data_IF_403689713015
#
_entry.id   IF_403689713015
#
_cell.length_a   1.000
_cell.length_b   1.000
_cell.length_c   1.000
_cell.angle_alpha   90.00
_cell.angle_beta   90.00
_cell.angle_gamma   90.00
#
_symmetry.space_group_name_H-M   'P 1'
#
loop_
_entity.id
_entity.type
_entity.pdbx_description
1 polymer ?
#
# COMPACT_ATOMS: atom_id res chain seq x y z
N UNK A 1 -1.90 -19.61 32.02
CA UNK A 1 -3.31 -19.72 30.30
C UNK A 1 -2.29 -18.42 30.00
N UNK A 2 -1.70 -18.81 28.93
CA UNK A 2 -0.78 -18.03 28.46
C UNK A 2 -1.32 -18.54 26.81
N UNK A 3 -2.00 -18.69 26.03
CA UNK A 3 -1.99 -19.37 24.97
C UNK A 3 -1.28 -18.26 24.00
N UNK A 4 -0.10 -18.20 23.90
CA UNK A 4 0.30 -17.50 22.62
C UNK A 4 0.33 -17.48 21.32
N UNK A 5 -1.27 -16.70 20.76
CA UNK A 5 -1.77 -16.84 19.62
C UNK A 5 -0.23 -17.02 18.60
N UNK A 6 -0.22 -17.69 17.17
CA UNK A 6 0.85 -18.03 16.43
C UNK A 6 0.90 -16.56 16.10
N UNK A 7 2.18 -16.06 16.21
CA UNK A 7 2.68 -14.58 15.29
C UNK A 7 2.08 -14.57 13.81
N UNK A 8 1.37 -13.42 13.42
CA UNK A 8 0.71 -13.58 12.17
C UNK A 8 1.62 -12.67 10.83
N UNK A 9 2.07 -12.45 10.11
CA UNK A 9 2.89 -12.03 8.77
C UNK A 9 1.98 -12.20 7.75
N UNK A 10 1.75 -10.65 7.42
CA UNK A 10 1.29 -10.39 5.73
C UNK A 10 2.70 -9.85 5.43
N UNK A 11 2.96 -10.32 4.24
CA UNK A 11 4.13 -10.26 3.14
C UNK A 11 2.73 -9.61 1.53
N UNK A 12 4.03 -8.53 1.52
CA UNK A 12 2.82 -7.93 -0.09
C UNK A 12 4.29 -7.76 -1.16
N UNK A 13 4.12 -8.33 -2.33
CA UNK A 13 4.88 -8.48 -3.05
C UNK A 13 4.49 -7.12 -4.39
N UNK A 14 5.66 -6.48 -4.54
CA UNK A 14 5.62 -5.41 -5.74
C UNK A 14 5.42 -6.35 -7.32
N UNK A 15 4.59 -5.05 -7.71
CA UNK A 15 3.81 -5.95 -9.16
C UNK A 15 3.61 -4.52 -10.21
N UNK A 16 3.58 -3.30 -9.95
CA UNK A 16 3.16 -1.91 -10.34
C UNK A 16 1.74 -2.23 -10.22
N UNK A 17 0.76 -1.84 -11.06
CA UNK A 17 -0.62 -1.80 -11.49
C UNK A 17 -1.16 -3.12 -10.94
N UNK A 18 -0.63 -4.02 -11.07
CA UNK A 18 -0.94 -5.85 -10.46
C UNK A 18 -1.16 -5.92 -9.04
N UNK A 19 -0.47 -4.99 -8.11
CA UNK A 19 -0.56 -4.55 -6.72
C UNK A 19 -2.21 -4.51 -5.95
N UNK A 20 -3.31 -4.06 -7.27
CA UNK A 20 -4.44 -4.09 -6.74
C UNK A 20 -4.99 -5.37 -6.61
N UNK A 21 -4.36 -6.74 -6.97
CA UNK A 21 -5.30 -7.74 -6.83
C UNK A 21 -4.71 -7.96 -5.61
N UNK A 22 -3.77 -8.16 -5.30
CA UNK A 22 -3.17 -8.07 -3.51
C UNK A 22 -3.91 -7.55 -2.76
N UNK A 23 -4.42 -6.27 -3.01
CA UNK A 23 -5.60 -5.18 -1.82
C UNK A 23 -7.01 -6.73 -2.25
N UNK A 24 -7.05 -6.42 -3.69
CA UNK A 24 -8.51 -7.57 -3.55
C UNK A 24 -8.74 -8.67 -3.22
N UNK A 25 -7.71 -9.74 -3.11
CA UNK A 25 -7.32 -11.10 -2.57
C UNK A 25 -7.58 -10.35 -1.06
N UNK A 26 -6.51 -9.41 -0.47
CA UNK A 26 -6.79 -9.03 1.43
C UNK A 26 -7.89 -8.59 1.51
N UNK A 27 -8.98 -7.91 0.73
CA UNK A 27 -10.16 -7.53 1.12
C UNK A 27 -10.99 -8.43 1.10
N UNK A 28 -10.95 -9.73 0.52
CA UNK A 28 -12.01 -10.88 0.12
C UNK A 28 -11.80 -11.76 2.03
N UNK A 29 -10.43 -11.88 1.74
CA UNK A 29 -9.76 -12.28 3.27
C UNK A 29 -10.60 -11.07 4.49
N UNK A 30 -10.29 -10.49 4.61
CA UNK A 30 -10.67 -9.51 5.92
C UNK A 30 -12.41 -9.27 5.73
N UNK A 31 -12.76 -9.14 4.85
CA UNK A 31 -14.38 -9.59 4.41
C UNK A 31 -14.72 -11.03 5.14
N UNK A 32 -14.18 -12.16 4.57
CA UNK A 32 -14.38 -13.64 5.26
C UNK A 32 -14.15 -13.67 7.08
N UNK A 33 -12.97 -12.89 7.20
CA UNK A 33 -12.63 -13.00 8.88
C UNK A 33 -13.50 -12.32 9.85
N UNK A 34 -14.47 -11.22 9.00
CA UNK A 34 -15.25 -10.31 9.44
C UNK A 34 -16.72 -10.70 9.58
N UNK A 35 -16.51 -11.86 9.02
CA UNK A 35 -18.35 -12.23 8.13
C UNK A 35 -19.07 -12.09 9.30
N UNK A 36 -19.07 -12.37 10.53
CA UNK A 36 -19.62 -13.06 11.88
C UNK A 36 -19.59 -11.96 12.97
N UNK A 37 -19.03 -10.53 12.26
CA UNK A 37 -18.93 -10.06 13.56
C UNK A 37 -19.58 -8.85 13.38
N UNK A 38 -19.64 -7.76 14.67
CA UNK A 38 -20.37 -6.66 14.17
C UNK A 38 -20.40 -5.34 13.55
N UNK A 39 -20.67 -5.21 12.58
CA UNK A 39 -20.44 -3.92 11.83
C UNK A 39 -19.06 -2.47 12.65
N UNK A 40 -19.31 -2.66 13.50
CA UNK A 40 -18.86 -1.80 14.66
C UNK A 40 -17.61 -2.14 15.00
N UNK A 41 -17.44 -3.48 14.97
CA UNK A 41 -16.10 -4.25 15.62
C UNK A 41 -15.58 -5.11 14.13
N UNK A 42 -15.59 -4.45 13.49
CA UNK A 42 -14.67 -5.60 12.43
C UNK A 42 -13.08 -4.79 12.53
N UNK A 43 -12.63 -6.15 12.40
CA UNK A 43 -10.91 -6.19 12.28
C UNK A 43 -10.40 -5.64 11.21
N UNK A 44 -9.61 -4.86 11.03
CA UNK A 44 -8.14 -3.99 10.10
C UNK A 44 -6.86 -4.36 9.83
N UNK A 45 -6.64 -4.56 9.32
CA UNK A 45 -5.27 -5.48 9.14
C UNK A 45 -4.27 -5.49 9.91
N UNK A 46 -4.17 -4.52 10.22
CA UNK A 46 -3.20 -4.07 11.52
C UNK A 46 -3.82 -4.56 12.67
N UNK A 47 -4.34 -5.15 12.95
CA UNK A 47 -4.58 -5.84 14.13
C UNK A 47 -5.26 -7.22 13.87
N UNK A 48 -4.97 -7.36 13.08
CA UNK A 48 -4.89 -9.35 12.73
C UNK A 48 -3.09 -9.75 12.62
N UNK A 49 -2.47 -8.78 11.84
CA UNK A 49 -1.42 -9.08 11.46
C UNK A 49 -0.30 -8.53 12.20
N UNK A 50 0.45 -9.02 13.17
CA UNK A 50 1.65 -8.89 13.85
C UNK A 50 3.09 -7.75 12.86
N UNK A 51 2.69 -8.18 11.94
CA UNK A 51 3.75 -7.90 10.80
C UNK A 51 3.08 -7.30 9.85
N UNK A 52 3.07 -6.29 9.16
CA UNK A 52 2.94 -6.38 7.55
C UNK A 52 4.26 -5.65 7.16
N UNK A 53 4.58 -6.27 5.74
CA UNK A 53 5.89 -6.41 4.88
C UNK A 53 5.30 -5.79 3.55
N UNK A 54 6.37 -5.17 2.59
CA UNK A 54 6.48 -5.55 1.09
C UNK A 54 7.81 -4.86 0.46
N UNK A 55 7.50 -5.29 -0.72
CA UNK A 55 8.34 -5.11 -1.81
C UNK A 55 8.26 -3.76 -2.83
N UNK A 56 8.38 -3.07 -2.96
CA UNK A 56 8.10 -1.60 -4.21
C UNK A 56 6.84 -1.49 -4.03
N UNK A 57 5.59 -1.72 -4.87
CA UNK A 57 4.35 -1.10 -4.28
C UNK A 57 3.94 -1.81 -3.21
N UNK A 58 4.36 -3.18 -3.08
CA UNK A 58 3.54 -3.69 -1.91
C UNK A 58 4.24 -2.83 -0.59
N UNK A 59 5.30 -2.65 -0.81
CA UNK A 59 5.88 -1.58 0.63
C UNK A 59 4.70 -0.98 0.77
N UNK A 60 4.61 0.62 -0.32
CA UNK A 60 3.28 1.31 -0.68
C UNK A 60 2.27 0.47 0.38
N UNK A 61 1.72 -0.25 0.14
CA UNK A 61 0.50 -0.91 0.76
C UNK A 61 0.64 -0.97 1.98
N UNK A 62 1.73 -1.91 2.20
CA UNK A 62 2.53 -2.15 3.66
C UNK A 62 2.43 -1.13 4.82
N UNK A 63 2.68 0.00 4.60
CA UNK A 63 2.81 1.20 4.65
C UNK A 63 1.61 2.09 5.15
N UNK A 64 0.34 2.02 3.95
CA UNK A 64 -0.67 2.22 4.12
C UNK A 64 -1.95 1.69 4.79
N UNK A 65 -1.49 0.03 5.15
CA UNK A 65 -2.25 -1.02 5.74
C UNK A 65 -1.89 -1.01 7.71
N UNK A 66 -0.73 -0.98 7.39
CA UNK A 66 0.49 -0.87 9.03
C UNK A 66 0.62 0.28 9.60
N UNK A 67 1.01 1.23 8.55
CA UNK A 67 1.79 2.47 9.90
C UNK A 67 0.54 3.53 9.71
N UNK A 68 -0.46 3.80 8.54
CA UNK A 68 -1.22 4.41 8.27
C UNK A 68 -3.04 4.33 8.92
N UNK A 69 -2.28 2.89 9.08
CA UNK A 69 -3.55 2.03 9.35
C UNK A 69 -4.78 2.43 9.34
N UNK A 70 -4.63 2.21 7.77
CA UNK A 70 -6.26 2.66 6.73
C UNK A 70 -6.59 1.35 6.69
N UNK A 71 -8.31 1.48 6.27
CA UNK A 71 -8.91 0.06 6.24
C UNK A 71 -8.56 -0.15 4.82
N UNK A 72 -8.81 -1.30 4.50
CA UNK A 72 -8.87 -2.17 3.20
C UNK A 72 -8.92 -1.49 1.99
N UNK A 73 -10.67 -0.82 1.88
CA UNK A 73 -11.15 0.51 0.57
C UNK A 73 -10.18 1.64 0.79
N UNK A 74 -9.40 1.85 2.01
CA UNK A 74 -9.25 3.42 2.20
C UNK A 74 -7.62 2.86 0.92
N UNK A 75 -7.23 2.19 1.28
CA UNK A 75 -6.02 1.85 0.32
C UNK A 75 -6.36 1.28 -0.83
N UNK A 76 -7.19 0.83 -1.13
CA UNK A 76 -7.64 0.28 -2.25
C UNK A 76 -7.69 1.62 -3.31
N UNK A 77 -9.01 2.50 -2.70
CA UNK A 77 -8.77 3.88 -3.00
C UNK A 77 -7.69 4.39 -3.29
N UNK A 78 -7.26 4.50 -2.53
CA UNK A 78 -5.41 5.52 -2.70
C UNK A 78 -4.93 4.45 -3.52
N UNK A 79 -4.46 3.54 -3.78
CA UNK A 79 -3.51 2.35 -4.72
C UNK A 79 -4.42 2.63 -6.09
N UNK A 80 -5.31 3.29 -6.19
CA UNK A 80 -6.05 3.50 -7.77
C UNK A 80 -5.41 4.66 -8.15
N UNK A 81 -6.04 5.90 -6.95
CA UNK A 81 -5.66 7.01 -7.63
C UNK A 81 -3.88 7.38 -7.51
N UNK A 82 -3.10 6.30 -6.82
CA UNK A 82 -1.48 6.31 -7.27
C UNK A 82 -1.09 5.98 -8.62
N UNK A 83 -1.80 4.40 -8.84
CA UNK A 83 -1.73 4.01 -9.96
C UNK A 83 -2.01 4.73 -11.44
N UNK A 84 -3.02 5.58 -11.35
CA UNK A 84 -3.58 6.08 -12.47
C UNK A 84 -2.36 7.59 -12.37
N UNK A 85 -2.34 7.86 -11.66
CA UNK A 85 -0.43 9.06 -11.52
C UNK A 85 0.68 8.49 -12.26
N UNK A 86 0.83 7.64 -11.62
CA UNK A 86 2.70 6.88 -11.50
C UNK A 86 2.14 6.45 -13.15
N UNK A 87 1.29 5.32 -13.37
CA UNK A 87 1.48 3.94 -14.82
C UNK A 87 0.56 5.40 -15.91
N UNK A 88 0.78 6.47 -15.89
CA UNK A 88 0.06 7.63 -16.98
C UNK A 88 0.57 6.65 -18.25
N UNK A 89 -0.18 6.30 -19.32
CA UNK A 89 0.78 5.70 -20.59
C UNK A 89 1.22 7.64 -21.30
N UNK A 90 2.97 7.42 -21.35
CA UNK A 90 3.36 8.23 -22.28
C UNK A 90 2.50 8.45 -23.21
N UNK A 91 1.49 8.89 -23.87
CA UNK A 91 1.22 9.09 -24.85
C UNK A 91 2.41 9.40 -26.61
N UNK A 92 2.80 7.97 -27.03
CA UNK A 92 4.00 7.77 -27.78
C UNK A 92 2.91 8.20 -29.04
N UNK A 93 3.36 9.70 -29.25
CA UNK A 93 3.30 10.36 -30.98
C UNK A 93 4.31 9.67 -31.62
N UNK A 94 4.34 9.03 -32.88
CA UNK A 94 5.61 8.60 -33.69
C UNK A 94 6.66 7.74 -33.47
N UNK A 95 6.52 6.74 -34.86
CA UNK A 95 7.64 5.96 -35.39
C UNK A 95 8.12 5.17 -34.70
N UNK A 96 8.22 3.95 -35.60
CA UNK A 96 8.87 2.47 -35.45
C UNK A 96 10.46 2.70 -35.26
N UNK A 97 10.55 3.73 -35.26
CA UNK A 97 12.54 4.44 -35.18
C UNK A 97 13.24 4.37 -33.67
N UNK A 98 12.31 4.63 -33.13
CA UNK A 98 12.78 5.11 -31.72
C UNK A 98 11.62 4.00 -30.88
N UNK A 99 11.34 2.69 -30.91
CA UNK A 99 11.44 1.47 -30.47
C UNK A 99 12.96 1.03 -29.42
N UNK A 100 13.80 1.02 -30.48
CA UNK A 100 15.35 0.78 -29.99
C UNK A 100 16.05 1.70 -28.99
N UNK A 101 15.26 2.76 -29.13
CA UNK A 101 15.99 3.53 -28.00
C UNK A 101 15.58 3.89 -26.56
N UNK A 102 14.50 3.89 -26.57
CA UNK A 102 13.49 3.70 -25.36
C UNK A 102 14.01 2.28 -24.75
N UNK A 103 14.77 1.31 -25.19
CA UNK A 103 14.37 0.45 -24.53
C UNK A 103 15.82 0.48 -23.41
N UNK A 104 16.61 1.40 -24.31
CA UNK A 104 18.35 1.65 -23.50
C UNK A 104 18.01 3.13 -22.75
N UNK A 105 16.87 3.69 -22.75
CA UNK A 105 16.57 4.91 -22.03
C UNK A 105 15.37 4.58 -20.57
N UNK A 106 15.32 3.18 -20.09
CA UNK A 106 14.51 2.70 -19.30
C UNK A 106 15.11 3.25 -17.62
N UNK A 107 15.91 3.92 -17.99
CA UNK A 107 16.56 4.00 -15.84
C UNK A 107 15.71 5.33 -15.67
N UNK A 108 14.24 5.94 -15.99
CA UNK A 108 13.81 6.85 -15.65
C UNK A 108 11.81 6.78 -15.64
N UNK A 109 11.31 5.27 -15.70
CA UNK A 109 10.31 4.81 -16.14
C UNK A 109 9.29 5.77 -15.17
N UNK A 110 9.36 6.04 -13.81
CA UNK A 110 8.59 6.19 -12.50
C UNK A 110 9.27 7.37 -12.36
N UNK A 111 8.38 8.59 -12.27
CA UNK A 111 8.79 10.13 -11.76
C UNK A 111 8.69 10.11 -10.09
N UNK A 112 9.92 9.64 -9.50
CA UNK A 112 9.65 10.16 -7.78
C UNK A 112 9.48 11.13 -7.51
N UNK A 113 9.08 12.38 -7.89
CA UNK A 113 8.86 13.57 -7.22
C UNK A 113 7.42 13.10 -7.47
N UNK A 114 6.77 12.39 -8.09
CA UNK A 114 5.37 12.18 -8.45
C UNK A 114 4.91 11.39 -7.32
N UNK A 115 5.56 10.34 -7.12
CA UNK A 115 5.14 9.27 -5.97
C UNK A 115 5.79 9.83 -4.68
N UNK A 116 6.55 10.16 -4.47
CA UNK A 116 6.38 11.36 -3.01
C UNK A 116 5.43 12.21 -2.75
N UNK A 117 4.98 13.17 -3.48
CA UNK A 117 4.10 14.21 -3.54
C UNK A 117 3.15 12.77 -3.30
N UNK A 118 2.11 12.36 -3.96
CA UNK A 118 1.18 11.21 -3.45
C UNK A 118 0.96 10.62 -2.23
N UNK A 119 2.35 10.10 -1.76
CA UNK A 119 2.91 9.90 -0.28
C UNK A 119 2.83 10.59 0.73
N UNK A 120 3.21 11.66 0.25
CA UNK A 120 2.64 13.18 1.54
C UNK A 120 1.45 13.43 1.42
N UNK A 121 0.85 13.54 0.49
CA UNK A 121 -0.80 14.24 0.54
C UNK A 121 -1.64 12.84 0.99
N UNK A 122 -1.25 11.61 1.05
CA UNK A 122 -1.64 10.26 2.04
C UNK A 122 -1.44 10.49 3.32
N UNK A 123 0.01 10.81 3.77
CA UNK A 123 0.27 11.46 4.82
C UNK A 123 -0.16 12.14 5.38
N UNK A 124 -0.40 13.01 4.70
CA UNK A 124 -1.25 14.73 4.98
C UNK A 124 -2.65 14.80 5.30
N UNK A 125 -3.47 13.85 4.47
CA UNK A 125 -4.66 13.43 4.49
C UNK A 125 -4.80 12.70 5.95
N UNK A 126 -4.04 11.80 6.51
CA UNK A 126 -4.58 10.90 7.64
C UNK A 126 -3.94 11.88 8.71
N UNK A 127 -2.78 12.88 9.13
CA UNK A 127 -2.24 13.26 10.32
C UNK A 127 -2.45 14.59 10.46
N UNK A 128 -2.72 15.63 9.13
CA UNK A 128 -2.67 16.82 9.67
C UNK A 128 -1.52 17.42 8.31
N UNK A 129 -0.22 16.64 8.62
CA UNK A 129 1.02 16.92 8.45
C UNK A 129 1.64 16.18 7.44
N UNK A 130 2.37 16.62 6.63
CA UNK A 130 2.96 15.69 5.71
C UNK A 130 4.73 15.13 6.09
N UNK A 131 4.57 15.85 7.27
CA UNK A 131 6.09 15.66 7.53
C UNK A 131 6.19 14.46 9.36
N UNK A 132 5.06 14.31 9.12
CA UNK A 132 4.57 13.05 10.33
C UNK A 132 5.40 12.30 10.31
N UNK A 133 6.13 11.56 11.56
CA UNK A 133 6.97 10.51 11.52
C UNK A 133 5.99 9.21 11.68
N UNK A 134 6.16 8.10 10.56
CA UNK A 134 5.05 6.88 10.19
C UNK A 134 5.72 6.37 11.77
N UNK A 135 7.15 5.93 12.52
CA UNK A 135 6.71 5.96 13.90
C UNK A 135 6.31 6.05 14.82
N UNK A 136 5.57 6.96 14.69
CA UNK A 136 4.47 7.84 15.99
C UNK A 136 3.18 6.32 15.76
N UNK A 137 3.00 5.85 14.49
CA UNK A 137 1.94 4.70 14.78
C UNK A 137 2.21 3.40 14.84
N UNK A 138 3.37 3.57 14.48
CA UNK A 138 4.14 1.92 15.24
C UNK A 138 3.87 2.09 16.98
N UNK A 139 4.58 2.85 17.22
CA UNK A 139 4.51 3.15 19.01
C UNK A 139 3.24 3.50 19.63
N UNK A 140 2.08 3.91 18.86
CA UNK A 140 0.85 3.64 19.09
C UNK A 140 0.08 2.45 19.40
N UNK A 141 0.68 1.28 19.47
CA UNK A 141 0.20 -0.11 19.58
C UNK A 141 1.38 -1.27 18.82
N UNK A 142 2.35 -1.22 20.39
CA UNK A 142 2.81 -2.40 20.56
C UNK A 142 3.47 -2.94 19.11
N UNK A 143 4.66 -2.26 19.17
CA UNK A 143 5.75 -2.81 19.10
C UNK A 143 6.13 -3.88 19.65
N UNK A 144 5.53 -4.92 19.71
CA UNK A 144 6.68 -6.22 20.62
C UNK A 144 7.41 -6.38 19.74
N UNK A 145 8.47 -6.14 19.20
CA UNK A 145 9.59 -6.86 18.65
C UNK A 145 9.40 -8.31 19.98
#
# INVERSE_FOLDING_TARGET
>A
MDDQRPVRLLSLDGGGIRGLSSILILKDLMRHMNQDRDPNSQLQPWQVFDLIGGTSTGGIIAIMLGCLRMTVDECEEAYIRLAKTIFKPKRWKYNAFSRGVDFFSASERYDSAKLESVVKEIIKARTGSEKTPLSNFIEDGVGKV
#
